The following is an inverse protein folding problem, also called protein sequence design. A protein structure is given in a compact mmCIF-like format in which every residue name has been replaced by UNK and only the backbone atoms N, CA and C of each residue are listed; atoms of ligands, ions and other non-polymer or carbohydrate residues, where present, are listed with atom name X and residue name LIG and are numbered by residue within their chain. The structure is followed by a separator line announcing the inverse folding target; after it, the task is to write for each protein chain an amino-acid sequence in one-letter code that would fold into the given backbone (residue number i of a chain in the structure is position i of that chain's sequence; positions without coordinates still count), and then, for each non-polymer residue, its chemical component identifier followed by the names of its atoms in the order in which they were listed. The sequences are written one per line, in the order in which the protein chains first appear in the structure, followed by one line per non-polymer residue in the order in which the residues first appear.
data_IF_556344072371
#
_entry.id   IF_556344072371
#
_cell.length_a   1.000
_cell.length_b   1.000
_cell.length_c   1.000
_cell.angle_alpha   90.00
_cell.angle_beta   90.00
_cell.angle_gamma   90.00
#
_symmetry.space_group_name_H-M   'P 1'
#
loop_
_entity.id
_entity.type
_entity.pdbx_description
1 polymer ?
#
# COMPACT_ATOMS: atom_id res chain seq x y z
N UNK A 1 -5.83 -10.06 44.37
CA UNK A 1 -6.85 -9.80 43.53
C UNK A 1 -6.20 -9.15 42.17
N UNK A 2 -5.14 -9.97 41.02
CA UNK A 2 -5.16 -9.97 39.93
C UNK A 2 -5.37 -8.91 38.78
N UNK A 3 -5.01 -7.68 38.61
CA UNK A 3 -5.35 -6.99 37.20
C UNK A 3 -5.81 -7.60 36.06
N UNK A 4 -7.12 -8.19 35.76
CA UNK A 4 -7.37 -8.73 34.53
C UNK A 4 -7.43 -7.67 33.39
N UNK A 5 -7.52 -6.67 33.41
CA UNK A 5 -7.84 -5.61 32.48
C UNK A 5 -7.13 -5.03 31.27
N UNK A 6 -5.70 -5.69 31.60
CA UNK A 6 -4.79 -5.22 30.53
C UNK A 6 -4.53 -6.08 28.89
N UNK A 7 -4.91 -7.08 29.09
CA UNK A 7 -5.02 -7.87 28.18
C UNK A 7 -5.81 -7.24 26.15
N UNK A 8 -6.74 -7.09 26.75
CA UNK A 8 -7.74 -6.90 26.26
C UNK A 8 -7.99 -5.39 25.17
N UNK A 9 -7.41 -4.85 25.65
CA UNK A 9 -7.10 -3.08 25.32
C UNK A 9 -5.89 -3.17 24.23
N UNK A 10 -4.72 -3.71 24.75
CA UNK A 10 -3.59 -4.34 23.84
C UNK A 10 -4.17 -4.89 22.68
N UNK A 11 -4.81 -6.45 22.89
CA UNK A 11 -5.71 -6.77 21.53
C UNK A 11 -6.26 -5.64 21.00
N UNK A 12 -6.97 -5.15 20.88
CA UNK A 12 -7.86 -3.81 20.08
C UNK A 12 -6.77 -3.20 19.14
N UNK A 13 -6.04 -2.93 19.47
CA UNK A 13 -4.68 -2.26 18.80
C UNK A 13 -3.44 -2.92 18.00
N UNK A 14 -3.54 -4.17 18.19
CA UNK A 14 -2.65 -5.10 17.66
C UNK A 14 -3.13 -5.35 16.21
N UNK A 15 -2.21 -5.12 15.18
CA UNK A 15 -3.05 -5.73 14.01
C UNK A 15 -2.30 -7.16 13.26
N UNK A 16 -2.82 -7.89 12.81
CA UNK A 16 -2.22 -8.96 12.03
C UNK A 16 -1.98 -9.31 10.70
N UNK A 17 -3.14 -7.68 10.12
CA UNK A 17 -2.16 -8.21 8.93
C UNK A 17 -2.70 -6.70 8.29
N UNK A 18 -1.81 -6.47 7.41
CA UNK A 18 -1.58 -4.77 6.71
C UNK A 18 -1.86 -5.17 5.34
N UNK A 19 -2.87 -4.45 4.65
CA UNK A 19 -3.67 -5.02 3.47
C UNK A 19 -3.43 -3.61 2.84
N UNK A 20 -2.94 -3.03 1.72
CA UNK A 20 -3.01 -2.17 1.20
C UNK A 20 -4.16 -2.44 -0.22
N UNK A 21 -4.85 -1.19 -0.36
CA UNK A 21 -6.08 -1.17 -1.44
C UNK A 21 -6.19 0.14 -2.53
N UNK A 22 -4.38 0.40 -2.64
CA UNK A 22 -4.63 1.02 -3.86
C UNK A 22 -4.26 2.32 -3.50
N UNK A 23 -4.82 2.90 -4.87
CA UNK A 23 -4.61 4.29 -5.34
C UNK A 23 -2.99 4.56 -6.18
N UNK A 24 -2.04 4.59 -5.65
CA UNK A 24 -0.74 3.84 -6.17
C UNK A 24 -0.06 3.13 -5.37
N UNK A 25 1.36 2.94 -6.14
CA UNK A 25 2.60 2.28 -5.81
C UNK A 25 2.78 2.58 -4.58
N UNK A 26 3.30 3.61 -4.17
CA UNK A 26 3.40 4.03 -2.59
C UNK A 26 3.20 3.44 -1.43
N UNK A 27 1.86 3.08 -1.42
CA UNK A 27 1.24 2.34 -0.06
C UNK A 27 2.14 1.01 -0.44
N UNK A 28 1.87 0.11 -1.27
CA UNK A 28 2.57 -1.06 -1.25
C UNK A 28 4.20 -0.93 -1.14
N UNK A 29 5.12 0.06 -1.69
CA UNK A 29 6.46 0.25 -1.71
C UNK A 29 6.29 0.67 0.06
N UNK A 30 5.68 1.57 0.53
CA UNK A 30 6.36 1.93 2.00
C UNK A 30 6.17 1.31 3.15
N UNK A 31 4.97 0.49 2.89
CA UNK A 31 4.63 -1.03 3.72
C UNK A 31 5.72 -2.00 3.50
N UNK A 32 6.19 -1.89 2.56
CA UNK A 32 7.12 -3.30 2.28
C UNK A 32 8.66 -2.95 2.77
N UNK A 33 8.67 -1.35 2.60
CA UNK A 33 9.93 -1.17 3.29
C UNK A 33 10.37 -0.90 4.73
N UNK A 34 9.01 -0.97 5.11
CA UNK A 34 8.90 -0.81 7.12
C UNK A 34 8.50 -2.70 7.46
N UNK A 35 8.51 -3.58 6.17
CA UNK A 35 8.39 -4.55 7.23
C UNK A 35 7.29 -5.23 7.15
N UNK A 36 5.62 -4.69 6.95
CA UNK A 36 4.89 -4.51 8.06
C UNK A 36 3.87 -5.51 7.04
N UNK A 37 4.09 -4.88 5.37
CA UNK A 37 3.51 -5.83 4.10
C UNK A 37 4.19 -7.05 4.12
N UNK A 38 3.55 -8.39 4.61
CA UNK A 38 3.45 -9.68 4.95
C UNK A 38 3.63 -10.52 3.24
N UNK A 39 3.30 -9.59 2.18
CA UNK A 39 3.02 -10.15 0.96
C UNK A 39 2.34 -9.99 0.06
N UNK A 40 2.24 -9.88 -1.26
CA UNK A 40 1.66 -9.56 -2.39
C UNK A 40 0.15 -10.02 -2.31
N UNK A 41 -0.86 -8.49 -2.44
CA UNK A 41 -1.82 -8.51 -2.33
C UNK A 41 -2.67 -7.88 -3.51
N UNK A 42 -3.87 -8.03 -4.13
CA UNK A 42 -4.18 -7.77 -5.37
C UNK A 42 -4.17 -6.46 -6.32
N UNK A 43 -4.60 -5.34 -4.96
CA UNK A 43 -4.21 -3.99 -5.66
C UNK A 43 -2.76 -3.18 -5.20
N UNK A 44 -2.01 -4.05 -5.16
CA UNK A 44 -0.44 -3.94 -5.03
C UNK A 44 0.11 -3.08 -6.84
N UNK A 45 1.02 -2.38 -6.53
CA UNK A 45 1.59 -1.81 -8.18
C UNK A 45 0.57 -2.00 -9.09
N UNK A 46 -0.64 -1.49 -8.86
CA UNK A 46 -2.12 -1.20 -9.86
C UNK A 46 -2.08 0.38 -9.33
N UNK A 47 -2.90 1.21 -10.30
CA UNK A 47 -3.57 2.27 -10.19
C UNK A 47 -5.25 1.63 -9.85
N UNK A 48 -5.71 1.83 -8.62
CA UNK A 48 -6.73 1.87 -8.25
C UNK A 48 -7.45 3.03 -7.15
N UNK A 49 -9.30 2.79 -7.49
CA UNK A 49 -9.87 4.10 -7.10
C UNK A 49 -10.51 2.83 -6.46
N UNK A 50 -11.01 3.38 -4.76
CA UNK A 50 -12.08 2.83 -3.72
C UNK A 50 -13.40 2.38 -4.43
N UNK A 51 -13.62 2.92 -5.87
CA UNK A 51 -14.52 2.42 -6.49
C UNK A 51 -14.37 0.97 -7.21
N UNK A 52 -13.39 1.00 -7.96
CA UNK A 52 -12.46 -0.25 -8.58
C UNK A 52 -12.17 -1.40 -7.64
N UNK A 53 -12.00 -0.84 -6.36
CA UNK A 53 -11.52 -2.15 -5.29
C UNK A 53 -13.25 -2.56 -4.72
N UNK A 54 -14.16 -1.45 -4.59
CA UNK A 54 -15.14 -1.95 -4.25
C UNK A 54 -15.98 -2.92 -5.55
N UNK A 55 -15.90 -2.96 -6.46
CA UNK A 55 -16.14 -3.76 -7.83
C UNK A 55 -15.54 -4.94 -7.73
N UNK A 56 -14.46 -5.16 -7.18
CA UNK A 56 -13.63 -6.33 -7.27
C UNK A 56 -14.12 -7.29 -6.25
N UNK A 57 -14.07 -6.24 -5.59
CA UNK A 57 -14.89 -7.13 -4.21
C UNK A 57 -16.47 -8.03 -3.78
N UNK A 58 -16.94 -6.93 -4.39
CA UNK A 58 -18.11 -7.46 -4.96
C UNK A 58 -18.42 -8.25 -6.14
N UNK A 59 -18.10 -8.35 -6.74
CA UNK A 59 -17.68 -9.50 -8.25
C UNK A 59 -16.79 -10.43 -8.24
N UNK A 60 -16.39 -10.61 -6.97
CA UNK A 60 -15.46 -11.88 -6.25
C UNK A 60 -14.13 -11.59 -7.62
N UNK A 61 -13.71 -10.80 -7.60
CA UNK A 61 -12.70 -10.82 -8.67
C UNK A 61 -12.68 -11.76 -10.17
N UNK A 62 -14.03 -11.54 -10.33
CA UNK A 62 -14.58 -12.16 -11.83
C UNK A 62 -13.57 -11.42 -12.72
N UNK A 63 -14.16 -10.20 -13.02
CA UNK A 63 -13.53 -9.23 -14.16
C UNK A 63 -12.09 -9.01 -13.98
N UNK A 64 -11.73 -8.99 -12.64
CA UNK A 64 -10.13 -8.57 -12.46
C UNK A 64 -9.43 -10.04 -12.91
N UNK A 65 -9.75 -10.95 -12.79
CA UNK A 65 -9.13 -12.07 -13.13
C UNK A 65 -9.34 -12.52 -14.88
N UNK A 66 -10.14 -11.75 -15.66
CA UNK A 66 -10.39 -12.22 -17.32
C UNK A 66 -9.74 -11.07 -17.47
N UNK A 67 -8.75 -11.95 -18.18
CA UNK A 67 -7.73 -12.00 -19.22
C UNK A 67 -7.96 -11.77 -20.55
N UNK A 68 -9.36 -12.16 -21.29
CA UNK A 68 -9.88 -11.16 -21.75
C UNK A 68 -10.30 -9.81 -22.07
N UNK A 69 -10.73 -9.31 -20.42
CA UNK A 69 -10.35 -7.46 -20.40
C UNK A 69 -8.98 -7.11 -20.75
N UNK A 70 -8.07 -8.05 -20.72
CA UNK A 70 -6.37 -7.34 -20.47
C UNK A 70 -6.37 -6.72 -21.79
N UNK A 71 -5.56 -5.89 -22.06
CA UNK A 71 -5.19 -5.20 -23.65
C UNK A 71 -3.56 -4.62 -23.32
N UNK A 72 -2.37 -4.55 -24.12
CA UNK A 72 -1.50 -3.86 -24.21
C UNK A 72 -1.40 -2.73 -23.84
N UNK A 73 -0.52 -1.41 -23.00
CA UNK A 73 -0.51 -0.42 -23.11
C UNK A 73 -0.38 -0.17 -24.38
N UNK A 74 0.25 1.48 -24.83
CA UNK A 74 1.20 1.67 -25.77
C UNK A 74 2.75 1.96 -24.83
N UNK A 75 3.75 1.41 -25.25
CA UNK A 75 4.70 1.79 -23.88
C UNK A 75 5.72 1.92 -25.33
N UNK A 76 7.00 2.81 -25.14
CA UNK A 76 7.83 2.80 -26.21
C UNK A 76 8.99 1.75 -26.34
N UNK A 77 8.53 0.45 -25.48
CA UNK A 77 9.24 -0.33 -25.76
C UNK A 77 8.37 -1.88 -25.05
N UNK A 78 8.35 -2.89 -25.48
CA UNK A 78 7.53 -4.41 -24.94
C UNK A 78 7.95 -4.35 -23.36
N UNK A 79 9.05 -3.59 -23.40
CA UNK A 79 9.43 -4.30 -21.62
C UNK A 79 8.78 -3.14 -20.93
N UNK A 80 8.38 -2.13 -21.04
CA UNK A 80 7.77 -1.06 -20.00
C UNK A 80 6.44 -0.84 -20.55
N UNK A 81 5.56 -1.95 -21.01
CA UNK A 81 4.14 -1.14 -21.58
C UNK A 81 3.23 -2.33 -20.41
N UNK A 82 2.52 -1.06 -19.64
CA UNK A 82 1.88 -1.61 -18.59
C UNK A 82 0.57 -2.38 -19.34
N UNK A 83 -0.77 -3.04 -18.55
CA UNK A 83 -1.52 -3.44 -19.05
C UNK A 83 -3.18 -2.24 -19.21
N UNK A 84 -3.84 -2.42 -19.77
CA UNK A 84 -4.62 -1.62 -20.46
C UNK A 84 -5.62 -2.40 -20.11
N UNK A 85 -6.96 -2.46 -18.81
CA UNK A 85 -8.29 -3.64 -18.59
C UNK A 85 -9.53 -2.39 -19.11
N UNK A 86 -9.94 -3.59 -20.07
CA UNK A 86 -11.30 -2.94 -20.22
C UNK A 86 -12.52 -2.32 -19.75
N UNK A 87 -12.76 -2.75 -18.73
CA UNK A 87 -13.46 -2.68 -17.33
C UNK A 87 -12.88 -1.57 -16.16
N UNK A 88 -11.79 -1.60 -15.85
CA UNK A 88 -11.11 -0.57 -14.53
C UNK A 88 -10.61 0.49 -15.69
N UNK A 89 -10.46 0.88 -16.48
CA UNK A 89 -9.66 1.73 -17.26
C UNK A 89 -11.07 3.06 -16.70
N UNK A 90 -12.10 2.61 -16.66
CA UNK A 90 -13.08 3.16 -16.64
C UNK A 90 -13.46 3.97 -15.25
N UNK A 91 -12.60 2.85 -14.31
CA UNK A 91 -12.87 3.04 -13.24
C UNK A 91 -11.82 3.71 -12.05
N UNK A 92 -10.38 4.53 -13.12
CA UNK A 92 -9.76 5.60 -12.82
C UNK A 92 -10.14 6.85 -12.41
N UNK A 93 -9.41 7.53 -11.78
CA UNK A 93 -9.78 8.79 -10.61
C UNK A 93 -9.51 9.70 -12.23
N UNK A 94 -8.77 9.71 -13.29
CA UNK A 94 -9.37 10.77 -13.93
C UNK A 94 -9.57 10.13 -15.57
N UNK A 95 -9.81 10.57 -16.55
CA UNK A 95 -10.44 10.07 -17.52
C UNK A 95 -8.89 10.10 -18.55
N UNK A 96 -7.70 10.59 -18.40
CA UNK A 96 -6.71 10.20 -19.12
C UNK A 96 -6.01 9.30 -18.63
N UNK A 97 -6.06 8.62 -17.77
CA UNK A 97 -4.96 7.47 -17.51
C UNK A 97 -5.75 6.02 -17.77
N UNK A 98 -5.39 5.24 -18.79
CA UNK A 98 -5.78 4.33 -19.50
C UNK A 98 -5.42 3.18 -19.25
N UNK A 99 -3.93 2.84 -18.67
CA UNK A 99 -3.29 1.88 -17.97
C UNK A 99 -3.63 2.00 -16.57
N UNK A 100 -3.78 0.86 -16.27
CA UNK A 100 -4.50 0.12 -14.66
C UNK A 100 -3.28 -0.51 -13.88
N UNK A 101 -2.35 -1.44 -14.88
CA UNK A 101 -1.35 -2.37 -14.17
C UNK A 101 -0.15 -1.38 -14.64
N UNK A 102 0.71 -0.71 -14.45
CA UNK A 102 1.94 -0.21 -14.86
C UNK A 102 2.80 -1.09 -14.70
N UNK A 103 2.96 -2.20 -14.16
CA UNK A 103 4.38 -2.77 -13.91
C UNK A 103 3.79 -4.37 -14.35
N UNK A 104 3.06 -4.85 -14.89
CA UNK A 104 2.59 -5.88 -14.99
C UNK A 104 1.48 -6.23 -16.52
N UNK A 105 2.18 -7.23 -16.81
CA UNK A 105 1.59 -7.57 -18.96
C UNK A 105 0.66 -8.42 -18.22
N UNK A 106 -0.61 -8.87 -18.22
CA UNK A 106 -1.75 -9.44 -18.16
C UNK A 106 -2.15 -9.84 -19.47
N UNK A 107 -2.11 -9.15 -20.51
CA UNK A 107 -2.91 -9.78 -21.73
C UNK A 107 -2.09 -10.91 -22.43
N UNK A 108 -2.94 -11.30 -23.40
CA UNK A 108 -2.67 -12.94 -23.94
C UNK A 108 -1.51 -12.51 -25.10
N UNK A 109 -0.36 -13.38 -24.70
CA UNK A 109 0.35 -13.55 -25.50
C UNK A 109 1.20 -12.51 -25.10
N UNK A 110 1.60 -12.03 -24.07
CA UNK A 110 2.48 -11.05 -22.86
C UNK A 110 3.63 -11.90 -22.78
N UNK A 111 5.22 -11.50 -22.97
CA UNK A 111 6.17 -12.40 -22.48
C UNK A 111 5.96 -12.92 -21.13
N UNK A 112 5.79 -11.83 -19.92
CA UNK A 112 5.74 -12.30 -18.76
C UNK A 112 4.22 -12.46 -17.95
N UNK A 113 3.32 -13.04 -18.83
CA UNK A 113 1.95 -12.69 -18.37
C UNK A 113 1.84 -14.31 -17.86
N UNK A 114 2.36 -15.23 -18.44
CA UNK A 114 1.73 -16.73 -17.76
C UNK A 114 1.93 -16.16 -15.80
N UNK A 115 3.14 -15.76 -15.74
CA UNK A 115 4.06 -15.27 -14.38
C UNK A 115 3.31 -14.23 -13.69
N UNK A 116 2.88 -13.38 -13.88
CA UNK A 116 2.02 -11.91 -13.61
C UNK A 116 0.82 -12.53 -13.53
N UNK A 117 0.20 -13.47 -14.39
CA UNK A 117 -1.28 -13.78 -14.13
C UNK A 117 -1.56 -14.33 -13.06
N UNK A 118 -0.33 -15.57 -12.53
CA UNK A 118 -0.17 -16.25 -12.07
C UNK A 118 -0.09 -15.83 -10.39
N UNK A 119 0.76 -14.75 -10.31
CA UNK A 119 1.17 -13.84 -9.39
C UNK A 119 -0.10 -13.09 -8.50
N UNK A 120 -1.04 -12.71 -9.30
CA UNK A 120 -2.06 -11.92 -9.10
C UNK A 120 -3.31 -12.89 -8.66
N UNK A 121 -3.39 -14.15 -9.51
CA UNK A 121 -4.73 -14.81 -8.61
C UNK A 121 -3.86 -15.71 -7.29
N UNK A 122 -2.96 -15.67 -7.30
CA UNK A 122 -2.10 -16.25 -5.51
C UNK A 122 -2.39 -14.67 -4.92
N UNK A 123 -2.13 -13.47 -5.12
CA UNK A 123 -2.72 -12.19 -4.23
C UNK A 123 -4.08 -12.14 -4.07
N UNK A 124 -5.07 -12.48 -4.96
CA UNK A 124 -6.57 -12.41 -4.89
C UNK A 124 -6.95 -13.52 -3.52
N UNK A 125 -6.32 -14.88 -4.06
CA UNK A 125 -6.24 -15.74 -2.99
C UNK A 125 -5.76 -15.27 -1.27
N UNK A 126 -4.67 -14.69 -1.14
CA UNK A 126 -4.35 -14.17 -0.33
C UNK A 126 -5.21 -13.31 0.26
N UNK A 127 -5.61 -12.58 -0.29
CA UNK A 127 -6.85 -11.47 0.10
C UNK A 127 -7.69 -11.95 0.56
N UNK A 128 -8.78 -12.98 0.50
CA UNK A 128 -9.85 -13.98 0.14
C UNK A 128 -9.90 -14.29 1.70
N UNK A 129 -8.09 -15.56 2.05
CA UNK A 129 -8.18 -15.87 3.45
C UNK A 129 -8.24 -14.40 4.31
N UNK A 130 -7.21 -13.55 4.09
CA UNK A 130 -7.34 -12.19 4.70
C UNK A 130 -9.16 -11.77 5.17
N UNK A 131 -9.72 -11.54 4.24
CA UNK A 131 -11.00 -10.96 4.32
C UNK A 131 -11.62 -12.63 5.51
N UNK A 132 -11.39 -13.94 5.03
CA UNK A 132 -12.19 -14.79 6.32
C UNK A 132 -11.36 -15.23 7.59
N UNK A 133 -10.39 -14.18 7.51
CA UNK A 133 -9.08 -14.02 8.99
C UNK A 133 -10.23 -13.85 10.03
N UNK A 134 -10.14 -14.15 11.43
CA UNK A 134 -10.62 -13.56 12.18
C UNK A 134 -9.83 -12.34 12.93
N UNK A 135 -8.39 -12.32 12.34
CA UNK A 135 -7.39 -11.43 12.67
C UNK A 135 -7.55 -9.81 12.91
N UNK A 136 -7.55 -9.00 13.11
CA UNK A 136 -7.38 -7.39 13.37
C UNK A 136 -6.66 -7.23 12.01
N UNK A 137 -7.33 -6.47 10.84
CA UNK A 137 -6.86 -5.81 9.75
C UNK A 137 -6.71 -4.59 9.50
N UNK A 138 -5.80 -3.76 9.18
CA UNK A 138 -5.33 -2.42 8.63
C UNK A 138 -5.65 -2.49 6.98
N UNK A 139 -6.64 -2.17 6.77
CA UNK A 139 -6.68 -1.99 5.26
C UNK A 139 -6.04 -0.06 5.22
N UNK A 140 -5.65 0.15 3.84
CA UNK A 140 -4.52 1.24 3.76
C UNK A 140 -4.95 1.79 2.23
N UNK A 141 -5.50 2.84 1.72
CA UNK A 141 -5.32 3.57 0.64
C UNK A 141 -4.51 5.20 1.21
N UNK A 142 -4.05 5.11 -0.27
CA UNK A 142 -3.34 6.97 -0.36
C UNK A 142 -4.06 7.07 -1.78
N UNK A 143 -4.65 8.37 -1.72
CA UNK A 143 -4.88 8.78 -3.01
C UNK A 143 -4.48 9.92 -3.21
N UNK A 144 -4.41 10.05 -4.49
CA UNK A 144 -4.10 11.39 -5.22
C UNK A 144 -4.89 12.33 -5.58
N UNK A 145 -4.84 13.43 -4.91
CA UNK A 145 -5.71 14.66 -4.63
C UNK A 145 -5.36 16.10 -5.53
N UNK A 146 -5.87 16.43 -5.96
CA UNK A 146 -5.72 18.00 -6.58
C UNK A 146 -6.79 18.64 -6.06
N UNK A 147 -6.16 20.06 -5.67
CA UNK A 147 -6.89 21.20 -5.06
C UNK A 147 -8.48 21.26 -5.60
N UNK A 148 -8.28 21.25 -7.46
CA UNK A 148 -9.53 21.10 -8.51
C UNK A 148 -10.44 20.26 -7.69
N UNK A 149 -9.82 19.13 -7.82
CA UNK A 149 -11.02 18.15 -7.43
C UNK A 149 -11.31 18.29 -6.10
N UNK A 150 -10.87 18.74 -4.94
CA UNK A 150 -11.41 18.46 -3.93
C UNK A 150 -13.00 18.35 -3.35
N UNK A 151 -13.53 19.51 -4.05
CA UNK A 151 -15.33 19.61 -3.60
C UNK A 151 -15.72 18.16 -3.57
N UNK A 152 -15.06 17.69 -5.30
CA UNK A 152 -15.87 15.87 -5.41
C UNK A 152 -15.31 14.48 -4.65
N UNK A 153 -13.94 14.97 -4.07
CA UNK A 153 -13.54 13.89 -3.38
C UNK A 153 -14.07 14.08 -1.78
N UNK A 154 -14.21 15.18 -1.80
CA UNK A 154 -15.34 15.54 -0.54
C UNK A 154 -16.85 15.11 0.16
N UNK A 155 -17.50 14.91 -1.91
CA UNK A 155 -18.78 14.55 -1.81
C UNK A 155 -19.18 13.49 -1.13
N UNK A 156 -20.18 13.65 -0.17
CA UNK A 156 -20.53 12.37 0.70
C UNK A 156 -21.94 12.05 0.05
N UNK A 157 -22.89 12.65 -0.71
CA UNK A 157 -23.66 12.74 -1.11
C UNK A 157 -23.62 11.59 -2.82
N UNK A 158 -22.25 12.12 -3.64
CA UNK A 158 -21.90 11.06 -4.92
C UNK A 158 -22.62 9.72 -5.14
N UNK A 159 -23.04 9.79 -5.80
CA UNK A 159 -24.05 7.74 -6.73
C UNK A 159 -22.85 7.48 -7.77
N UNK A 160 -22.82 6.41 -8.00
CA UNK A 160 -22.17 5.90 -9.44
C UNK A 160 -23.85 5.81 -10.33
N UNK A 161 -23.79 6.59 -11.68
CA UNK A 161 -24.41 6.61 -12.58
C UNK A 161 -23.52 5.37 -13.72
N UNK A 162 -24.78 4.56 -13.78
CA UNK A 162 -24.14 3.84 -14.95
C UNK A 162 -25.12 2.68 -15.90
N UNK A 163 -24.94 2.10 -16.66
CA UNK A 163 -25.12 0.72 -16.91
C UNK A 163 -25.72 -0.12 -16.27
N UNK A 164 -26.92 -0.42 -16.01
CA UNK A 164 -27.17 -1.58 -14.86
C UNK A 164 -28.29 -1.84 -14.30
N UNK A 165 -29.21 -1.02 -14.94
CA UNK A 165 -31.05 -1.17 -14.19
C UNK A 165 -31.72 -2.79 -15.08
N UNK A 166 -30.15 -3.14 -16.10
CA UNK A 166 -30.96 -3.93 -17.33
C UNK A 166 -29.95 -5.30 -17.78
N UNK A 167 -28.38 -5.45 -17.46
CA UNK A 167 -28.19 -6.80 -17.57
C UNK A 167 -26.67 -6.82 -16.74
N UNK A 168 -26.39 -7.51 -16.46
CA UNK A 168 -25.00 -8.78 -16.38
C UNK A 168 -24.17 -7.90 -15.51
N UNK A 169 -24.02 -6.79 -14.64
CA UNK A 169 -23.22 -5.69 -14.09
C UNK A 169 -23.11 -6.42 -12.81
N UNK A 170 -22.05 -6.37 -12.03
CA UNK A 170 -22.15 -6.30 -10.21
C UNK A 170 -23.40 -6.05 -10.21
N UNK A 171 -24.24 -6.70 -9.22
CA UNK A 171 -25.35 -6.05 -8.60
C UNK A 171 -24.75 -4.74 -7.49
N UNK A 172 -25.03 -3.35 -7.41
CA UNK A 172 -24.64 -2.69 -6.26
C UNK A 172 -23.69 -1.62 -6.65
N UNK A 173 -22.57 -2.51 -8.26
CA UNK A 173 -21.48 -1.26 -8.47
C UNK A 173 -21.52 -1.63 -10.14
N UNK A 174 -22.19 -0.49 -10.84
CA UNK A 174 -22.53 -0.58 -12.04
C UNK A 174 -21.03 -0.15 -12.73
N UNK A 175 -20.56 -0.05 -13.85
CA UNK A 175 -19.75 0.29 -14.52
C UNK A 175 -19.54 1.37 -14.80
N UNK A 176 -18.90 2.78 -14.47
CA UNK A 176 -19.16 4.17 -14.69
C UNK A 176 -19.23 4.31 -16.36
N UNK A 177 -19.87 5.26 -16.56
CA UNK A 177 -19.71 5.72 -18.27
C UNK A 177 -18.46 6.18 -18.51
N UNK A 178 -17.67 7.04 -17.59
CA UNK A 178 -16.01 7.63 -17.47
C UNK A 178 -15.53 7.39 -16.34
N UNK A 179 -13.75 7.52 -16.08
CA UNK A 179 -13.41 7.96 -14.97
C UNK A 179 -13.68 9.14 -14.46
N UNK A 180 -13.00 9.50 -13.29
CA UNK A 180 -13.44 10.82 -12.47
C UNK A 180 -12.80 10.71 -11.32
N UNK A 181 -13.16 11.56 -10.14
CA UNK A 181 -12.35 11.76 -8.90
C UNK A 181 -13.19 11.65 -8.24
N UNK A 182 -14.46 11.93 -7.96
CA UNK A 182 -16.15 11.53 -7.39
C UNK A 182 -15.77 9.73 -7.43
N UNK A 183 -15.30 8.82 -8.17
CA UNK A 183 -14.81 7.56 -7.99
C UNK A 183 -13.88 7.15 -6.27
N UNK A 184 -13.46 8.79 -6.30
CA UNK A 184 -12.34 8.57 -4.82
C UNK A 184 -13.24 9.34 -3.44
N UNK A 185 -14.52 9.80 -3.72
CA UNK A 185 -15.57 10.49 -2.79
C UNK A 185 -15.28 10.02 -1.50
N UNK A 186 -15.56 11.01 -0.80
CA UNK A 186 -16.31 10.73 0.69
C UNK A 186 -17.03 9.16 0.70
N UNK A 187 -18.25 9.80 -0.53
CA UNK A 187 -19.74 8.74 -0.51
C UNK A 187 -18.76 7.49 -0.38
N UNK A 188 -17.74 7.33 -1.72
CA UNK A 188 -17.53 5.97 -2.44
C UNK A 188 -16.44 5.09 -1.39
N UNK A 189 -15.49 6.37 -0.48
CA UNK A 189 -14.92 5.03 0.45
C UNK A 189 -16.22 4.96 1.81
N UNK A 190 -16.90 5.55 1.50
CA UNK A 190 -17.96 4.91 3.26
C UNK A 190 -18.77 3.68 2.40
N UNK A 191 -19.03 3.67 0.99
CA UNK A 191 -19.42 2.34 0.31
C UNK A 191 -18.36 1.26 0.83
N UNK A 192 -17.17 1.66 0.07
CA UNK A 192 -16.07 0.70 0.01
C UNK A 192 -16.22 0.21 1.98
N UNK A 193 -16.48 0.97 2.93
CA UNK A 193 -15.92 0.41 4.05
C UNK A 193 -17.23 -0.31 4.54
N UNK A 194 -18.65 -0.20 3.56
CA UNK A 194 -19.75 -1.03 3.79
C UNK A 194 -19.82 -2.32 3.29
N UNK A 195 -18.80 -2.37 2.04
CA UNK A 195 -18.89 -3.33 1.66
C UNK A 195 -17.45 -4.65 2.51
N UNK A 196 -16.76 -3.71 3.32
CA UNK A 196 -15.75 -4.21 4.32
C UNK A 196 -16.08 -5.22 5.21
N UNK A 197 -17.15 -4.21 5.48
CA UNK A 197 -17.90 -4.81 6.60
C UNK A 197 -18.71 -5.73 6.63
N UNK A 198 -19.23 -6.11 4.92
CA UNK A 198 -20.04 -7.25 5.19
C UNK A 198 -19.24 -8.54 4.51
N UNK A 199 -17.94 -8.61 4.02
CA UNK A 199 -16.93 -9.11 3.37
C UNK A 199 -15.65 -9.57 4.91
N UNK A 200 -15.25 -9.18 5.79
CA UNK A 200 -14.70 -9.29 6.56
C UNK A 200 -15.28 -9.85 7.54
N UNK A 201 -14.96 -10.84 8.15
CA UNK A 201 -15.06 -11.16 9.53
C UNK A 201 -14.90 -10.82 10.32
N UNK A 202 -13.47 -11.15 11.29
CA UNK A 202 -12.88 -10.42 11.48
C UNK A 202 -12.72 -8.82 11.85
N UNK A 203 -12.13 -8.43 12.89
CA UNK A 203 -12.22 -6.64 13.53
C UNK A 203 -11.19 -6.23 12.35
N UNK A 204 -11.45 -4.56 11.70
CA UNK A 204 -10.69 -4.08 10.61
C UNK A 204 -10.62 -2.75 11.46
N UNK A 205 -9.47 -1.80 10.56
CA UNK A 205 -9.74 -0.48 10.12
C UNK A 205 -9.75 -0.20 8.93
N UNK A 206 -9.90 0.78 8.61
CA UNK A 206 -9.66 1.04 6.95
C UNK A 206 -8.96 2.59 7.42
N UNK A 207 -7.91 3.10 6.90
CA UNK A 207 -7.24 4.67 6.93
C UNK A 207 -7.17 4.63 5.26
N UNK A 208 -7.66 5.70 5.07
CA UNK A 208 -7.56 6.66 3.56
C UNK A 208 -6.71 7.51 3.74
N UNK A 209 -5.99 8.27 2.96
CA UNK A 209 -4.90 9.48 2.81
C UNK A 209 -5.55 9.78 1.46
N UNK A 210 -5.93 11.15 1.87
CA UNK A 210 -5.53 11.83 0.33
C UNK A 210 -4.89 12.62 0.67
N UNK A 211 -3.75 12.74 -0.42
CA UNK A 211 -2.26 13.32 -0.62
C UNK A 211 -2.66 14.52 -1.05
N UNK A 212 -2.66 15.52 -1.04
CA UNK A 212 -2.97 16.97 -1.49
C UNK A 212 -1.49 17.69 -2.11
N UNK A 213 -1.99 17.48 -3.35
CA UNK A 213 -0.69 18.02 -4.38
C UNK A 213 -0.53 19.58 -4.26
N UNK A 214 0.29 20.57 -4.05
CA UNK A 214 0.15 21.88 -4.62
C UNK A 214 -0.25 23.08 -3.42
N UNK A 215 -0.50 22.16 -2.26
CA UNK A 215 -1.90 22.75 -1.54
C UNK A 215 -1.02 23.98 -0.89
N UNK A 216 -1.66 25.23 -0.51
CA UNK A 216 -1.30 26.29 -0.12
C UNK A 216 -0.47 26.49 1.44
N UNK A 217 -1.21 25.14 1.97
CA UNK A 217 -1.04 24.86 3.58
C UNK A 217 -0.31 23.77 3.37
N UNK A 218 0.94 23.34 3.20
CA UNK A 218 1.95 22.94 2.85
C UNK A 218 2.41 21.96 4.42
N UNK A 219 2.17 20.46 4.39
CA UNK A 219 2.50 19.73 5.81
C UNK A 219 1.25 20.01 6.92
N UNK A 220 0.52 20.26 6.45
CA UNK A 220 -0.72 19.96 7.55
C UNK A 220 -1.81 18.80 7.10
N UNK A 221 -1.53 17.90 7.94
CA UNK A 221 -2.55 17.11 8.25
C UNK A 221 -3.90 17.37 8.96
N UNK A 222 -5.35 17.03 7.95
CA UNK A 222 -6.55 16.94 8.90
C UNK A 222 -7.05 15.85 8.61
N UNK A 223 -7.64 14.79 9.51
CA UNK A 223 -8.77 14.57 9.99
C UNK A 223 -10.01 14.73 9.38
N UNK A 224 -10.99 14.62 8.00
CA UNK A 224 -11.97 15.27 7.40
C UNK A 224 -12.99 14.29 7.56
N UNK A 225 -12.57 12.92 8.00
CA UNK A 225 -13.81 11.84 8.28
C UNK A 225 -13.51 10.74 9.02
N UNK A 226 -14.11 10.41 10.27
CA UNK A 226 -13.96 9.11 11.27
C UNK A 226 -15.25 8.30 11.70
N UNK A 227 -15.03 6.93 11.32
CA UNK A 227 -16.15 6.56 11.82
C UNK A 227 -16.21 5.28 12.50
N UNK A 228 -16.82 4.58 13.72
CA UNK A 228 -16.50 3.55 14.46
C UNK A 228 -17.42 2.68 14.62
N UNK A 229 -17.43 1.54 14.40
CA UNK A 229 -18.78 0.37 14.98
C UNK A 229 -18.63 -0.71 15.16
N UNK A 230 -18.53 -0.86 16.62
CA UNK A 230 -18.10 -1.80 17.24
C UNK A 230 -16.49 -1.76 17.09
N UNK A 231 -16.12 -3.04 16.42
CA UNK A 231 -14.65 -3.50 16.15
C UNK A 231 -14.22 -3.31 14.51
N UNK A 232 -14.67 -2.17 14.11
CA UNK A 232 -14.55 -1.76 12.96
C UNK A 232 -14.79 0.14 12.66
N UNK A 233 -13.58 0.54 12.18
CA UNK A 233 -13.78 2.22 12.00
C UNK A 233 -12.88 2.40 10.70
N UNK A 234 -13.26 3.46 10.39
CA UNK A 234 -12.99 4.29 9.51
C UNK A 234 -12.22 5.64 9.60
N UNK A 235 -11.24 5.99 8.89
CA UNK A 235 -10.43 7.47 9.24
C UNK A 235 -9.97 7.86 7.38
N UNK A 236 -10.30 9.20 7.59
CA UNK A 236 -10.16 10.08 6.24
C UNK A 236 -9.32 10.97 6.46
N UNK A 237 -8.24 10.74 6.19
CA UNK A 237 -7.03 11.61 6.29
C UNK A 237 -7.07 12.95 5.46
N UNK A 238 -6.75 14.07 5.47
CA UNK A 238 -5.91 14.95 4.18
C UNK A 238 -4.49 15.26 5.04
N UNK A 239 -3.69 15.26 3.84
CA UNK A 239 -1.97 15.39 3.87
C UNK A 239 -1.92 16.06 2.92
N UNK A 240 -1.73 17.57 3.28
CA UNK A 240 -1.14 18.79 2.58
C UNK A 240 0.85 18.36 2.26
N UNK A 241 0.68 17.69 1.02
CA UNK A 241 2.27 17.54 1.07
C UNK A 241 3.37 19.11 0.97
N UNK A 242 4.78 19.00 0.95
CA UNK A 242 5.25 20.16 1.08
C UNK A 242 5.30 19.77 -0.62
N UNK A 243 6.05 18.52 -1.16
CA UNK A 243 6.12 18.20 -2.04
C UNK A 243 5.79 17.20 -3.39
N UNK A 244 5.98 16.83 -4.49
CA UNK A 244 5.05 16.01 -5.36
C UNK A 244 5.41 14.53 -5.08
N UNK A 245 4.65 13.64 -5.56
CA UNK A 245 4.90 11.93 -5.08
C UNK A 245 5.14 11.56 -6.69
N UNK A 246 6.14 9.90 -6.78
CA UNK A 246 6.35 9.96 -8.19
C UNK A 246 5.21 8.43 -7.98
N UNK A 247 4.32 8.38 -7.46
CA UNK A 247 3.39 7.13 -7.30
C UNK A 247 4.50 6.06 -6.45
N UNK A 248 5.72 6.07 -6.29
CA UNK A 248 6.10 5.22 -5.76
C UNK A 248 7.11 5.45 -4.67
N UNK A 249 7.34 6.84 -4.65
CA UNK A 249 8.05 7.97 -3.15
C UNK A 249 7.28 9.21 -3.19
N UNK A 250 7.63 9.76 -2.42
CA UNK A 250 7.52 11.69 -2.22
C UNK A 250 8.59 11.99 -2.62
N UNK A 251 8.90 13.20 -2.81
CA UNK A 251 9.94 14.29 -3.52
C UNK A 251 10.81 14.25 -1.74
N UNK A 252 9.76 14.74 -1.02
CA UNK A 252 9.98 15.08 0.53
C UNK A 252 10.01 14.29 1.36
N UNK A 253 11.02 14.05 1.96
CA UNK A 253 11.04 12.90 3.43
C UNK A 253 10.18 13.39 4.05
N UNK A 254 10.55 14.52 5.10
CA UNK A 254 8.99 15.22 5.56
C UNK A 254 7.33 14.85 5.11
N UNK A 255 7.40 14.78 3.85
CA UNK A 255 6.16 14.22 3.20
C UNK A 255 5.79 12.38 3.70
N UNK A 256 6.66 11.59 3.44
CA UNK A 256 7.22 10.40 3.52
C UNK A 256 6.68 10.63 5.47
N UNK A 257 7.94 11.29 6.15
CA UNK A 257 7.42 11.07 7.41
C UNK A 257 6.07 11.40 8.13
N UNK A 258 5.33 12.42 7.38
CA UNK A 258 4.26 13.07 7.74
C UNK A 258 3.07 11.33 7.82
N UNK A 259 2.96 10.88 6.54
CA UNK A 259 2.57 9.56 5.68
C UNK A 259 2.94 8.59 6.62
N UNK A 260 3.72 8.34 7.05
CA UNK A 260 4.40 7.32 7.91
C UNK A 260 3.86 7.42 9.13
N UNK A 261 3.65 8.50 9.88
CA UNK A 261 3.56 8.82 11.18
C UNK A 261 1.86 8.65 11.38
N UNK A 262 1.01 8.99 9.81
CA UNK A 262 -0.57 8.48 9.46
C UNK A 262 -1.03 6.97 9.72
N UNK A 263 -0.27 6.28 9.23
CA UNK A 263 0.01 4.87 9.26
C UNK A 263 0.34 4.13 10.44
N UNK A 264 1.14 4.51 10.88
CA UNK A 264 2.08 3.52 11.91
C UNK A 264 2.31 4.33 13.43
N UNK A 265 1.54 5.34 13.56
CA UNK A 265 1.85 6.14 15.03
C UNK A 265 1.55 5.14 16.15
N UNK A 266 2.49 5.02 16.48
CA UNK A 266 3.53 4.03 17.43
C UNK A 266 3.14 4.10 18.75
N UNK A 267 2.49 4.66 18.80
CA UNK A 267 1.86 5.64 20.11
C UNK A 267 0.60 4.58 20.26
N UNK A 268 -0.60 4.40 19.43
CA UNK A 268 -1.34 3.58 19.10
C UNK A 268 -1.79 2.23 18.45
N UNK A 269 -0.79 2.08 17.44
CA UNK A 269 -0.50 0.68 16.63
C UNK A 269 0.19 0.10 16.97
N UNK A 270 -0.04 -1.17 17.06
CA UNK A 270 1.12 -2.27 16.95
C UNK A 270 1.19 -3.35 16.10
N UNK A 271 1.59 -3.61 15.34
CA UNK A 271 1.80 -4.64 14.19
C UNK A 271 2.47 -6.14 14.70
N UNK A 272 2.23 -7.36 14.45
CA UNK A 272 2.45 -8.53 14.97
C UNK A 272 2.00 -9.12 13.67
N UNK A 273 2.49 -9.11 12.61
CA UNK A 273 2.03 -9.39 11.03
C UNK A 273 2.02 -11.42 11.14
N UNK A 274 0.97 -11.85 10.74
CA UNK A 274 0.47 -13.18 10.46
C UNK A 274 0.62 -13.63 8.97
N UNK A 275 1.82 -14.85 9.47
CA UNK A 275 2.29 -15.45 8.00
C UNK A 275 1.08 -16.34 7.13
N UNK A 276 0.37 -15.77 6.33
CA UNK A 276 -0.82 -16.56 5.63
C UNK A 276 -0.72 -17.83 4.37
N UNK A 277 0.79 -17.99 4.20
CA UNK A 277 1.11 -19.60 3.75
C UNK A 277 2.53 -20.08 4.00
N UNK A 278 3.40 -20.77 4.52
CA UNK A 278 4.75 -21.27 4.85
C UNK A 278 5.18 -20.69 3.41
N UNK A 279 5.13 -20.20 2.34
CA UNK A 279 5.76 -19.85 0.96
C UNK A 279 5.50 -18.04 1.07
N UNK A 280 5.96 -17.81 2.38
CA UNK A 280 5.34 -16.19 2.31
C UNK A 280 6.50 -15.05 1.40
N UNK A 281 7.73 -16.17 1.36
CA UNK A 281 8.74 -15.30 0.50
C UNK A 281 8.62 -15.62 -0.75
N UNK A 282 7.55 -16.15 -1.63
CA UNK A 282 7.49 -16.21 -3.05
C UNK A 282 7.24 -15.06 -3.64
N UNK A 283 5.83 -14.20 -2.71
CA UNK A 283 5.61 -12.70 -3.33
C UNK A 283 6.38 -11.24 -3.44
N UNK A 284 6.99 -11.82 -2.46
CA UNK A 284 8.34 -11.05 -1.76
C UNK A 284 9.22 -10.07 -3.69
N UNK A 285 9.17 -11.39 -4.59
CA UNK A 285 10.44 -11.47 -5.58
C UNK A 285 9.71 -10.98 -6.76
N UNK A 286 8.11 -11.54 -6.94
CA UNK A 286 7.24 -10.96 -8.10
C UNK A 286 7.21 -9.36 -8.02
N UNK A 287 7.50 -8.61 -7.85
CA UNK A 287 7.64 -6.88 -7.72
C UNK A 287 8.73 -6.42 -7.91
N UNK A 288 10.27 -7.58 -7.80
CA UNK A 288 11.40 -6.33 -8.16
C UNK A 288 12.03 -7.35 -9.36
N UNK A 289 11.03 -7.88 -10.11
CA UNK A 289 11.74 -8.36 -11.38
C UNK A 289 11.55 -7.25 -12.89
N UNK A 290 11.10 -6.35 -13.07
CA UNK A 290 11.53 -5.54 -13.99
C UNK A 290 12.01 -4.11 -13.82
N UNK A 291 12.00 -3.59 -12.36
CA UNK A 291 12.85 -2.15 -11.66
C UNK A 291 14.44 -2.10 -11.49
N UNK A 292 15.01 -3.51 -10.67
CA UNK A 292 16.06 -3.69 -10.65
C UNK A 292 17.25 -4.25 -11.15
N UNK A 293 17.12 -4.54 -12.25
CA UNK A 293 17.88 -5.22 -13.59
C UNK A 293 18.50 -3.94 -14.24
N UNK A 294 18.32 -3.15 -14.60
CA UNK A 294 19.23 -1.96 -14.89
C UNK A 294 20.28 -1.23 -13.71
N UNK A 295 20.12 -1.72 -12.65
CA UNK A 295 20.91 -0.76 -11.41
C UNK A 295 22.06 -1.76 -10.83
N UNK A 296 21.86 -3.11 -10.98
CA UNK A 296 22.85 -4.13 -10.32
C UNK A 296 23.50 -4.59 -10.75
N UNK A 297 23.65 -4.66 -12.31
CA UNK A 297 24.41 -5.28 -13.02
C UNK A 297 25.91 -4.85 -13.02
N UNK A 298 25.91 -3.55 -12.23
CA UNK A 298 27.67 -2.61 -11.76
C UNK A 298 27.85 -3.53 -10.24
N UNK A 299 27.42 -3.74 -9.87
CA UNK A 299 28.19 -4.25 -8.32
C UNK A 299 28.31 -5.63 -7.92
N UNK A 300 27.68 -6.88 -9.21
CA UNK A 300 27.64 -7.93 -8.94
C UNK A 300 28.77 -8.93 -8.79
N UNK A 301 30.27 -8.13 -8.69
CA UNK A 301 31.45 -8.96 -8.99
C UNK A 301 32.02 -9.35 -7.54
N UNK A 302 31.39 -8.96 -6.43
CA UNK A 302 32.04 -9.22 -5.21
C UNK A 302 31.72 -9.64 -3.89
N UNK A 303 30.27 -10.98 -4.07
CA UNK A 303 30.20 -11.10 -2.74
C UNK A 303 29.55 -12.67 -2.92
N UNK A 304 29.86 -13.46 -2.04
CA UNK A 304 29.60 -14.98 -2.05
C UNK A 304 28.50 -15.15 -1.33
N UNK A 305 28.47 -16.62 -1.03
CA UNK A 305 27.34 -16.76 -1.14
C UNK A 305 26.43 -16.96 0.37
N UNK A 306 25.17 -16.02 0.26
CA UNK A 306 24.58 -15.79 1.58
C UNK A 306 23.56 -16.77 2.03
N UNK A 307 23.96 -17.56 3.37
CA UNK A 307 22.87 -18.16 3.84
C UNK A 307 21.18 -18.23 3.84
N UNK A 308 20.92 -18.74 3.57
CA UNK A 308 19.08 -18.99 3.73
C UNK A 308 18.75 -19.21 5.52
N UNK A 309 18.93 -18.08 6.12
CA UNK A 309 18.24 -18.10 7.82
C UNK A 309 16.56 -17.44 7.20
N UNK A 310 15.97 -18.13 8.57
CA UNK A 310 14.79 -18.08 8.77
C UNK A 310 14.44 -16.22 8.77
N UNK A 311 13.68 -15.60 7.55
CA UNK A 311 13.16 -14.35 8.16
C UNK A 311 13.04 -13.15 9.74
N UNK A 312 12.36 -14.16 10.40
CA UNK A 312 11.98 -13.84 11.23
C UNK A 312 12.43 -13.91 12.88
N UNK A 313 14.04 -13.98 12.72
CA UNK A 313 15.56 -14.20 14.02
C UNK A 313 15.56 -12.64 13.52
N UNK A 314 15.05 -11.99 12.01
CA UNK A 314 15.75 -10.60 12.10
C UNK A 314 15.54 -9.37 12.02
N UNK A 315 14.36 -9.42 12.55
CA UNK A 315 14.04 -8.34 12.92
C UNK A 315 14.04 -7.97 14.70
N UNK A 316 14.25 -9.31 15.38
CA UNK A 316 14.85 -9.03 16.67
C UNK A 316 16.40 -9.33 16.74
N UNK A 317 17.12 -8.62 15.59
CA UNK A 317 18.39 -9.00 15.44
C UNK A 317 18.91 -7.53 16.41
N UNK A 318 20.05 -7.66 16.62
CA UNK A 318 20.38 -6.30 17.25
C UNK A 318 21.17 -5.55 16.48
N UNK A 319 21.27 -4.20 16.41
CA UNK A 319 21.90 -3.34 16.11
C UNK A 319 22.28 -2.26 17.08
N UNK A 320 23.83 -1.69 16.93
CA UNK A 320 24.57 -0.60 17.01
C UNK A 320 24.98 0.65 16.53
N UNK A 321 24.15 1.79 16.45
CA UNK A 321 24.59 2.72 15.26
C UNK A 321 25.60 3.74 15.96
N UNK A 322 26.43 4.42 14.85
CA UNK A 322 27.29 5.42 15.54
C UNK A 322 26.27 6.72 15.87
N UNK A 323 27.09 6.79 17.22
CA UNK A 323 26.17 7.66 17.91
C UNK A 323 26.09 9.57 17.27
N UNK A 324 27.25 9.68 16.47
CA UNK A 324 27.57 10.64 15.69
C UNK A 324 27.27 11.11 14.82
N UNK A 325 26.32 11.35 14.53
CA UNK A 325 25.35 11.57 13.06
C UNK A 325 26.41 11.59 12.21
N UNK A 326 27.04 10.81 10.94
CA UNK A 326 28.22 11.15 9.72
C UNK A 326 27.40 11.70 8.60
N UNK A 327 25.89 11.87 8.87
CA UNK A 327 25.18 12.34 7.16
C UNK A 327 25.77 13.56 7.62
N UNK A 328 25.35 13.95 6.60
CA UNK A 328 25.44 15.37 5.73
C UNK A 328 24.36 16.43 7.06
N UNK A 329 24.84 17.52 7.91
CA UNK A 329 23.99 18.19 8.55
C UNK A 329 23.12 18.88 7.69
N UNK A 330 22.15 19.74 8.30
CA UNK A 330 20.52 19.99 7.43
C UNK A 330 19.92 19.09 6.42
N UNK A 331 20.85 17.37 5.85
CA UNK A 331 19.73 17.00 5.43
C UNK A 331 18.43 16.44 5.73
N UNK A 332 17.80 15.55 4.97
CA UNK A 332 16.10 15.07 5.89
C UNK A 332 16.69 13.35 6.11
N UNK A 333 18.10 12.79 5.53
CA UNK A 333 18.66 11.50 6.03
C UNK A 333 19.45 12.17 7.19
N UNK A 334 20.00 12.78 7.45
CA UNK A 334 20.75 13.43 8.69
C UNK A 334 19.32 13.73 9.69
N UNK A 335 18.60 13.95 9.90
CA UNK A 335 17.08 14.48 10.63
C UNK A 335 16.55 12.54 11.16
N UNK A 336 16.48 12.18 9.81
CA UNK A 336 16.05 10.89 10.23
C UNK A 336 16.91 9.62 11.19
N UNK A 337 18.24 9.98 11.00
CA UNK A 337 19.31 9.31 11.71
C UNK A 337 19.39 10.00 13.20
N UNK A 338 19.25 11.12 13.10
CA UNK A 338 18.64 11.53 14.60
C UNK A 338 17.73 10.37 15.74
N UNK A 339 16.77 10.28 14.86
CA UNK A 339 15.86 9.74 15.69
C UNK A 339 15.54 8.26 15.90
N UNK A 340 16.09 7.71 14.92
CA UNK A 340 16.04 6.16 14.65
C UNK A 340 18.22 5.83 15.04
N UNK A 341 18.94 6.82 15.34
CA UNK A 341 20.34 6.14 15.61
C UNK A 341 20.60 5.23 17.53
N UNK A 342 19.07 5.24 18.09
CA UNK A 342 19.00 5.08 19.79
C UNK A 342 17.91 3.56 19.30
N UNK A 343 17.85 3.38 18.05
CA UNK A 343 17.27 1.79 18.23
C UNK A 343 18.07 0.69 18.49
N UNK A 344 17.81 -0.32 19.03
CA UNK A 344 18.87 -1.49 19.63
C UNK A 344 18.23 -2.80 18.75
N UNK A 345 17.37 -2.83 17.88
CA UNK A 345 17.25 -3.90 17.21
C UNK A 345 16.34 -3.20 15.71
N UNK A 346 16.20 -4.03 14.63
CA UNK A 346 15.95 -3.88 13.16
C UNK A 346 14.40 -3.11 13.23
N UNK A 347 13.28 -4.35 14.02
CA UNK A 347 12.32 -3.65 14.59
C UNK A 347 12.40 -2.21 15.10
N UNK A 348 13.03 -2.17 16.48
CA UNK A 348 12.82 -0.98 16.43
C UNK A 348 13.12 0.27 15.97
N UNK A 349 14.55 0.36 14.84
CA UNK A 349 14.62 1.31 13.66
C UNK A 349 13.69 1.26 12.65
N UNK A 350 13.06 0.29 12.55
CA UNK A 350 11.36 0.69 11.41
C UNK A 350 10.49 1.42 12.24
N UNK A 351 10.41 1.06 13.61
CA UNK A 351 9.14 1.71 14.28
C UNK A 351 9.80 3.50 14.89
N UNK A 352 10.75 3.17 14.70
CA UNK A 352 11.54 4.79 15.05
C UNK A 352 11.41 5.31 13.28
N UNK A 353 11.21 5.03 12.26
CA UNK A 353 10.81 5.83 11.01
C UNK A 353 12.12 5.28 10.35
N UNK A 354 12.90 4.90 10.72
CA UNK A 354 14.23 3.83 9.83
C UNK A 354 13.75 3.38 8.75
N UNK A 355 14.45 3.14 7.62
CA UNK A 355 13.52 2.47 6.15
C UNK A 355 14.95 1.34 5.72
N UNK A 356 14.67 0.27 5.38
CA UNK A 356 15.32 -0.96 4.53
C UNK A 356 16.48 -0.52 3.86
N UNK A 357 15.91 1.30 3.04
CA UNK A 357 17.06 1.41 2.62
C UNK A 357 18.24 1.88 3.56
N UNK A 358 17.67 2.83 4.63
CA UNK A 358 18.77 3.32 4.97
C UNK A 358 19.55 2.42 5.94
N UNK A 359 18.68 1.36 6.39
CA UNK A 359 19.66 0.11 7.14
C UNK A 359 20.93 -0.42 6.40
N UNK A 360 20.50 -0.68 5.13
CA UNK A 360 21.31 -1.27 3.56
C UNK A 360 22.52 -0.24 3.62
N UNK A 361 21.94 1.29 3.72
CA UNK A 361 23.05 1.93 3.64
C UNK A 361 23.85 2.03 4.44
N UNK A 362 23.67 2.71 5.34
CA UNK A 362 24.45 2.75 7.18
C UNK A 362 24.77 1.73 7.10
N UNK A 363 24.57 0.12 7.20
CA UNK A 363 25.60 -1.06 6.71
C UNK A 363 26.86 -0.84 6.14
N UNK A 364 26.17 -0.43 4.92
CA UNK A 364 27.62 -0.61 4.10
C UNK A 364 28.51 0.81 4.13
N UNK A 365 28.18 1.76 5.11
CA UNK A 365 29.31 3.21 5.54
C UNK A 365 29.75 2.87 6.83
N UNK A 366 29.47 1.40 7.61
CA UNK A 366 29.77 1.35 8.70
C UNK A 366 29.27 2.56 10.02
N UNK A 367 28.06 2.95 9.65
CA UNK A 367 27.28 3.96 10.24
C UNK A 367 26.63 2.79 11.23
N UNK A 368 26.07 1.48 11.12
CA UNK A 368 25.57 0.74 11.63
C UNK A 368 26.59 -0.73 11.91
N UNK A 369 26.72 -1.17 12.86
CA UNK A 369 26.74 -3.06 12.93
C UNK A 369 25.32 -3.52 13.16
N UNK A 370 25.49 -4.86 12.85
CA UNK A 370 24.59 -6.17 13.66
C UNK A 370 25.28 -6.88 14.09
N UNK A 371 24.79 -7.09 15.18
CA UNK A 371 25.09 -8.71 16.21
C UNK A 371 24.28 -9.61 16.35
#
# INVERSE_FOLDING_TARGET
MGKIGNSSKARKQTFGHVVPLGGSCLIAKHLQNKGIRICKFPFDWMYSTPYLVRHALLDDFKAFLDTTKCESGTGQSEEKCGTIHRVYRRMQSTKAKNVVFPHHQLWSGARNGSRDRSSYRRSVERLRRVLRSGARTLFVAALDAEAKNLEKLRDERWQPEGEGSGGRGCRGCPVPPSGGPELCSRAEVSRLFECLKSKKKGPFHLEVVYLLKHSRQKGRKQVILQKSAKDRSLRITEMSCKGDHTGLAFREDGDMLAFHKLITDSSCRRFKPIILDGNGTKGYRDANSSAASAASAASAASAGPAKKGSRRGDLKRKLRFLQTNPKKKGTEAHVRYEVYKKARTIQEFLDLGGFKGDLAFDQARGFLTLS
#
